data_IF_126373920781
#
_entry.id   IF_126373920781
#
_cell.length_a   1.000
_cell.length_b   1.000
_cell.length_c   1.000
_cell.angle_alpha   90.00
_cell.angle_beta   90.00
_cell.angle_gamma   90.00
#
_symmetry.space_group_name_H-M   'P 1'
#
loop_
_entity.id
_entity.type
_entity.pdbx_description
1 polymer ?
#
# COMPACT_ATOMS: atom_id res chain seq x y z
N UNK A 1 -11.04 -14.82 -21.35
CA UNK A 1 -10.00 -14.02 -20.94
C UNK A 1 -9.38 -14.78 -18.99
N UNK A 2 -10.23 -14.48 -18.19
CA UNK A 2 -9.65 -15.50 -16.63
C UNK A 2 -9.53 -16.76 -16.98
N UNK A 3 -10.80 -17.23 -17.00
CA UNK A 3 -10.41 -18.93 -17.43
C UNK A 3 -9.66 -19.54 -18.38
N UNK A 4 -9.48 -18.74 -19.42
CA UNK A 4 -8.09 -19.10 -20.97
C UNK A 4 -6.69 -18.77 -20.35
N UNK A 5 -6.45 -18.15 -19.69
CA UNK A 5 -5.23 -17.56 -19.05
C UNK A 5 -5.19 -18.30 -17.28
N UNK A 6 -6.35 -19.17 -17.41
CA UNK A 6 -5.68 -20.03 -15.72
C UNK A 6 -5.50 -19.22 -14.72
N UNK A 7 -6.45 -17.67 -14.65
CA UNK A 7 -6.58 -17.04 -13.32
C UNK A 7 -7.61 -16.90 -13.10
N UNK A 8 -7.41 -17.30 -11.49
CA UNK A 8 -8.78 -16.95 -10.60
C UNK A 8 -8.89 -15.22 -10.25
N UNK A 9 -9.98 -15.30 -9.83
CA UNK A 9 -10.40 -13.65 -9.35
C UNK A 9 -11.13 -14.05 -7.91
N UNK A 10 -10.16 -13.80 -6.69
CA UNK A 10 -10.69 -13.71 -5.32
C UNK A 10 -11.19 -12.31 -4.94
N UNK A 11 -12.65 -11.50 -4.64
CA UNK A 11 -12.80 -11.16 -3.71
C UNK A 11 -12.91 -11.13 -2.08
N UNK A 12 -11.90 -10.18 -1.95
CA UNK A 12 -11.50 -10.47 -0.30
C UNK A 12 -12.22 -10.36 0.41
N UNK A 13 -13.59 -9.31 0.72
CA UNK A 13 -14.65 -9.17 1.01
C UNK A 13 -15.66 -10.01 1.21
N UNK A 14 -15.70 -10.72 -0.06
CA UNK A 14 -17.07 -12.03 -0.21
C UNK A 14 -16.45 -12.90 0.48
N UNK A 15 -15.22 -13.58 0.83
CA UNK A 15 -14.47 -14.27 1.20
C UNK A 15 -14.35 -14.32 2.83
N UNK A 16 -14.53 -13.01 3.36
CA UNK A 16 -14.10 -12.94 4.96
C UNK A 16 -15.66 -12.66 5.42
N UNK A 17 -16.64 -12.15 4.77
CA UNK A 17 -17.74 -11.91 5.36
C UNK A 17 -18.71 -13.02 5.24
N UNK A 18 -18.14 -13.99 4.39
CA UNK A 18 -19.19 -15.67 4.40
C UNK A 18 -18.17 -16.36 5.37
N UNK A 19 -17.13 -15.96 6.26
CA UNK A 19 -16.38 -16.96 7.05
C UNK A 19 -15.67 -17.99 6.49
N UNK A 20 -15.17 -17.60 5.20
CA UNK A 20 -14.25 -18.11 4.90
C UNK A 20 -12.67 -17.62 4.41
N UNK A 21 -12.59 -17.67 6.23
CA UNK A 21 -10.95 -17.36 6.49
C UNK A 21 -9.92 -18.08 7.05
N UNK A 22 -8.43 -18.20 6.94
CA UNK A 22 -7.98 -18.90 8.04
C UNK A 22 -8.10 -19.29 9.35
N UNK A 23 -7.37 -19.43 9.96
CA UNK A 23 -7.15 -19.93 11.41
C UNK A 23 -6.51 -18.54 12.00
N UNK A 24 -7.13 -18.03 12.44
CA UNK A 24 -6.49 -16.49 13.17
C UNK A 24 -5.92 -16.85 14.28
N UNK A 25 -5.18 -18.13 14.97
CA UNK A 25 -4.38 -18.65 15.99
C UNK A 25 -3.07 -18.61 14.98
N UNK A 26 -3.34 -19.63 13.89
CA UNK A 26 -2.01 -19.74 13.11
C UNK A 26 -1.41 -18.25 12.64
N UNK A 27 -2.57 -17.79 11.90
CA UNK A 27 -1.86 -16.43 11.61
C UNK A 27 -1.41 -15.64 12.60
N UNK A 28 -1.91 -15.45 13.72
CA UNK A 28 -1.43 -14.41 14.75
C UNK A 28 0.19 -15.53 14.90
N UNK A 29 0.17 -16.69 15.01
CA UNK A 29 1.31 -17.71 15.30
C UNK A 29 3.04 -16.69 14.48
N UNK A 30 2.35 -16.93 13.53
CA UNK A 30 3.16 -16.92 12.21
C UNK A 30 3.31 -15.40 12.08
N UNK A 31 2.77 -14.65 12.34
CA UNK A 31 3.06 -13.02 12.42
C UNK A 31 3.93 -12.72 13.37
N UNK A 32 3.47 -13.06 14.48
CA UNK A 32 4.47 -12.68 16.07
C UNK A 32 5.57 -13.59 16.24
N UNK A 33 6.14 -14.19 15.58
CA UNK A 33 7.41 -14.90 14.95
C UNK A 33 8.47 -13.75 15.01
N UNK A 34 7.95 -12.84 13.49
CA UNK A 34 8.79 -12.40 12.91
C UNK A 34 8.71 -10.70 12.48
N UNK A 35 7.53 -10.30 13.78
CA UNK A 35 7.02 -8.89 13.69
C UNK A 35 6.65 -8.89 14.96
N UNK A 36 6.34 -7.39 15.59
CA UNK A 36 5.58 -7.30 16.81
C UNK A 36 4.07 -7.37 16.32
N UNK A 37 3.16 -7.97 17.54
CA UNK A 37 1.78 -8.13 17.58
C UNK A 37 0.80 -6.99 17.22
N UNK A 38 -0.41 -7.17 15.88
CA UNK A 38 -0.93 -6.41 15.33
C UNK A 38 -2.35 -6.28 16.14
N UNK A 39 -3.29 -5.20 15.34
CA UNK A 39 -4.64 -5.32 16.45
C UNK A 39 -5.31 -6.97 16.23
N UNK A 40 -5.62 -7.57 16.68
CA UNK A 40 -6.25 -8.49 16.92
C UNK A 40 -6.92 -9.16 16.01
N UNK A 41 -8.08 -8.01 15.44
CA UNK A 41 -9.25 -8.15 14.43
C UNK A 41 -8.28 -8.44 13.20
N UNK A 42 -6.78 -8.19 12.60
CA UNK A 42 -6.37 -8.77 11.45
C UNK A 42 -5.97 -9.79 11.26
N UNK A 43 -5.73 -10.47 12.12
CA UNK A 43 -5.49 -11.80 12.47
C UNK A 43 -6.70 -12.65 11.96
N UNK A 44 -7.80 -11.84 11.74
CA UNK A 44 -9.23 -12.94 11.05
C UNK A 44 -9.41 -12.21 9.89
N UNK A 45 -8.80 -11.55 9.31
CA UNK A 45 -8.88 -10.73 7.65
C UNK A 45 -8.21 -11.03 6.69
N UNK A 46 -7.59 -12.56 6.45
CA UNK A 46 -7.11 -13.08 6.11
C UNK A 46 -7.92 -14.63 5.31
N UNK A 47 -8.29 -14.71 4.15
CA UNK A 47 -9.37 -15.20 3.43
C UNK A 47 -8.51 -17.00 3.28
N UNK A 48 -9.29 -17.79 3.87
CA UNK A 48 -7.95 -19.43 3.13
C UNK A 48 -7.82 -19.71 1.97
N UNK A 49 -8.30 -18.95 0.69
CA UNK A 49 -7.58 -19.24 -0.37
C UNK A 49 -6.42 -18.96 -0.49
N UNK A 50 -6.17 -17.26 -0.08
CA UNK A 50 -4.59 -16.77 0.20
C UNK A 50 -3.95 -17.43 0.99
N UNK A 51 -4.32 -17.74 2.59
CA UNK A 51 -3.62 -18.24 2.92
C UNK A 51 -3.16 -19.70 2.86
N UNK A 52 -3.45 -20.42 1.71
CA UNK A 52 -3.15 -21.44 0.89
C UNK A 52 -2.40 -21.24 -0.02
N UNK A 53 -1.92 -20.12 -0.56
CA UNK A 53 -0.81 -20.19 -2.17
C UNK A 53 0.54 -19.20 -0.67
N UNK A 54 0.11 -19.00 0.34
CA UNK A 54 1.57 -18.53 1.40
C UNK A 54 2.69 -19.01 1.13
N UNK A 55 3.50 -18.27 0.61
CA UNK A 55 5.11 -18.52 0.30
C UNK A 55 4.92 -18.18 -1.04
N UNK A 56 3.77 -17.74 -1.86
CA UNK A 56 3.70 -17.51 -3.26
C UNK A 56 4.55 -15.52 -3.50
N UNK A 57 4.50 -15.66 -4.93
CA UNK A 57 4.89 -13.84 -5.06
C UNK A 57 3.18 -12.99 -4.58
N UNK A 58 3.15 -12.11 -4.34
CA UNK A 58 2.71 -11.16 -4.10
C UNK A 58 3.13 -10.11 -4.80
N UNK A 59 2.10 -9.35 -5.33
CA UNK A 59 2.76 -7.94 -6.13
C UNK A 59 1.12 -7.12 -5.48
N UNK A 60 1.73 -6.00 -4.67
CA UNK A 60 1.22 -4.84 -4.28
C UNK A 60 1.34 -3.96 -5.81
N UNK A 61 -0.21 -4.09 -6.65
CA UNK A 61 0.04 -2.92 -7.98
C UNK A 61 -0.84 -2.07 -7.16
N UNK A 62 0.23 -0.52 -7.10
CA UNK A 62 -0.62 0.85 -7.18
C UNK A 62 -0.99 1.48 -7.95
N UNK A 63 -1.77 2.05 -8.40
CA UNK A 63 -1.28 3.56 -9.28
C UNK A 63 -0.87 4.59 -8.39
N UNK A 64 0.12 5.82 -9.45
CA UNK A 64 -0.12 6.99 -8.72
C UNK A 64 -0.75 7.99 -8.62
N UNK A 65 -1.23 7.95 -7.60
CA UNK A 65 -1.90 9.13 -7.32
C UNK A 65 -1.97 10.86 -6.93
N UNK A 66 -2.79 11.72 -7.08
CA UNK A 66 -2.11 12.93 -6.24
C UNK A 66 -1.92 12.97 -4.61
N UNK A 67 -2.07 12.18 -4.14
CA UNK A 67 -2.25 11.73 -2.71
C UNK A 67 -1.14 10.84 -2.92
N UNK A 68 -0.24 10.93 -1.01
CA UNK A 68 0.49 9.57 -0.55
C UNK A 68 -0.23 8.29 -0.20
N UNK A 69 0.01 7.65 -1.40
CA UNK A 69 -0.71 6.14 -1.47
C UNK A 69 0.20 5.55 -2.02
N UNK A 70 1.06 4.57 -1.98
CA UNK A 70 2.17 3.79 -2.83
C UNK A 70 1.60 2.35 -2.74
N UNK A 71 2.72 1.96 -2.52
CA UNK A 71 2.89 -0.02 -2.39
C UNK A 71 2.44 -0.68 -0.94
N UNK A 72 3.21 0.23 0.11
CA UNK A 72 2.54 0.08 1.57
C UNK A 72 1.02 0.31 1.93
N UNK A 73 0.93 1.58 1.42
CA UNK A 73 -0.40 1.89 1.84
C UNK A 73 -1.74 1.28 0.86
N UNK A 74 -1.28 1.00 -0.42
CA UNK A 74 -1.97 -0.30 -0.93
C UNK A 74 -2.49 -1.36 -0.83
N UNK A 75 -1.74 -2.16 0.27
CA UNK A 75 -1.86 -3.00 1.13
C UNK A 75 -3.12 -2.92 1.95
N UNK A 76 -3.01 -1.68 2.26
CA UNK A 76 -4.65 -1.43 3.45
C UNK A 76 -5.49 -1.85 2.72
N UNK A 77 -5.90 -1.36 1.64
CA UNK A 77 -7.13 -1.90 1.04
C UNK A 77 -7.19 -3.45 0.73
N UNK A 78 -6.36 -4.29 1.54
CA UNK A 78 -6.93 -5.71 1.75
C UNK A 78 -7.81 -5.90 3.61
N UNK A 79 -7.93 -4.66 3.68
CA UNK A 79 -8.77 -4.59 4.95
C UNK A 79 -10.09 -4.92 4.58
N UNK A 80 -10.83 -5.81 4.76
CA UNK A 80 -11.97 -5.58 3.96
C UNK A 80 -13.65 -5.34 5.15
N UNK A 81 -13.04 -4.33 5.45
CA UNK A 81 -14.14 -3.79 6.96
C UNK A 81 -14.58 -2.46 6.02
N UNK A 82 -16.21 -2.51 5.86
CA UNK A 82 -16.57 -0.93 5.59
C UNK A 82 -16.76 0.04 6.24
N UNK A 83 -16.54 -0.23 7.88
CA UNK A 83 -16.16 1.26 8.45
C UNK A 83 -14.45 1.33 8.59
N UNK A 84 -13.98 2.10 7.64
CA UNK A 84 -13.04 2.59 7.49
C UNK A 84 -12.55 3.66 8.57
N UNK A 85 -13.46 4.50 9.09
CA UNK A 85 -13.08 5.21 10.31
C UNK A 85 -12.27 4.16 11.20
N UNK A 86 -12.97 2.95 11.74
CA UNK A 86 -11.82 2.46 13.02
C UNK A 86 -10.69 2.27 12.38
N UNK A 87 -10.30 2.49 11.45
CA UNK A 87 -8.58 1.97 11.07
C UNK A 87 -8.11 2.97 10.57
N UNK A 88 -8.39 4.21 10.49
CA UNK A 88 -8.34 5.51 10.73
C UNK A 88 -8.34 6.04 11.89
N UNK A 89 -9.05 5.47 12.99
CA UNK A 89 -9.19 6.65 14.10
C UNK A 89 -9.52 7.90 13.83
N UNK A 90 -9.68 8.79 15.36
CA UNK A 90 -10.13 10.64 14.75
C UNK A 90 -9.04 10.84 14.63
N UNK A 91 -8.80 11.97 13.83
CA UNK A 91 -7.95 12.25 12.69
C UNK A 91 -6.37 11.57 12.44
N UNK A 92 -7.20 10.59 11.87
CA UNK A 92 -5.87 9.16 11.11
C UNK A 92 -4.69 8.89 12.13
N UNK A 93 -5.23 8.90 13.55
CA UNK A 93 -3.96 8.73 14.35
C UNK A 93 -3.83 7.10 14.38
N UNK A 94 -4.41 6.17 14.03
CA UNK A 94 -4.80 4.54 14.12
C UNK A 94 -4.13 4.73 12.31
N UNK A 95 -4.40 5.29 11.41
CA UNK A 95 -4.12 5.07 10.05
C UNK A 95 -2.76 3.96 9.88
N UNK A 96 -1.47 4.61 10.38
CA UNK A 96 -0.22 4.33 10.12
C UNK A 96 -0.42 3.14 11.05
N UNK A 97 -0.52 2.72 11.72
CA UNK A 97 -0.81 1.23 12.90
C UNK A 97 -1.90 0.14 11.71
N UNK A 98 -2.60 0.35 11.07
CA UNK A 98 -3.26 -0.26 10.45
C UNK A 98 -3.01 -0.46 9.21
N UNK A 99 -2.46 0.28 8.26
CA UNK A 99 -1.55 0.11 7.21
C UNK A 99 -0.02 -0.84 7.24
N UNK A 100 0.61 -0.50 8.48
CA UNK A 100 1.90 -1.46 9.09
C UNK A 100 1.21 -2.75 9.60
N UNK A 101 0.42 -3.16 10.27
CA UNK A 101 -0.27 -3.91 10.71
C UNK A 101 -1.00 -5.36 9.34
N UNK A 102 -1.74 -4.43 8.50
CA UNK A 102 -1.69 -5.59 7.01
C UNK A 102 -0.66 -5.71 6.60
N UNK A 103 0.44 -4.66 6.53
CA UNK A 103 1.56 -5.34 5.88
C UNK A 103 2.64 -6.36 6.33
N UNK A 104 2.55 -6.36 7.93
CA UNK A 104 2.91 -7.37 8.54
C UNK A 104 2.42 -8.77 7.85
N UNK A 105 1.43 -9.06 8.03
CA UNK A 105 0.36 -10.30 8.15
C UNK A 105 1.04 -10.67 6.67
N UNK A 106 0.77 -9.58 5.21
CA UNK A 106 1.21 -10.16 4.10
C UNK A 106 2.12 -9.93 3.95
N UNK A 107 3.41 -9.63 4.50
CA UNK A 107 4.90 -9.93 4.85
C UNK A 107 5.52 -11.56 4.83
N UNK A 108 4.51 -11.46 6.49
CA UNK A 108 4.94 -12.84 6.90
C UNK A 108 4.54 -14.03 5.84
N UNK A 109 3.14 -14.22 5.23
CA UNK A 109 2.68 -14.64 3.98
C UNK A 109 3.40 -14.92 3.21
N UNK A 110 3.46 -14.25 2.41
CA UNK A 110 4.15 -13.67 0.78
C UNK A 110 5.07 -12.99 0.20
N UNK A 111 5.92 -13.71 -0.33
CA UNK A 111 6.82 -13.04 -1.01
C UNK A 111 6.59 -11.73 -1.97
N UNK A 112 6.57 -10.39 -0.99
CA UNK A 112 5.88 -8.97 -1.84
C UNK A 112 6.81 -8.36 -2.16
N UNK A 113 6.29 -7.81 -3.37
CA UNK A 113 6.57 -6.73 -4.47
C UNK A 113 6.15 -5.81 -4.30
N UNK A 114 5.93 -4.69 -4.66
CA UNK A 114 5.83 -3.65 -4.90
C UNK A 114 5.64 -3.32 -6.41
N UNK A 115 4.71 -2.37 -6.78
CA UNK A 115 4.63 -1.80 -8.33
C UNK A 115 3.86 -0.88 -8.27
N UNK A 116 4.44 0.31 -8.33
CA UNK A 116 3.60 1.94 -8.54
C UNK A 116 3.81 2.41 -10.02
N UNK A 117 2.80 2.56 -10.55
CA UNK A 117 2.78 3.02 -11.78
C UNK A 117 1.61 4.00 -12.24
N UNK A 118 2.00 4.84 -13.43
CA UNK A 118 1.52 6.01 -13.94
C UNK A 118 1.80 5.84 -15.47
N UNK A 119 1.30 4.64 -16.37
CA UNK A 119 1.64 4.65 -17.65
C UNK A 119 0.83 5.02 -18.44
N UNK A 120 -0.60 5.23 -18.32
CA UNK A 120 -1.80 5.44 -19.22
C UNK A 120 -1.83 7.59 -18.59
N UNK A 121 -2.00 7.16 -17.13
CA UNK A 121 -2.84 8.37 -16.54
C UNK A 121 -2.13 8.65 -15.34
N UNK A 122 -2.12 10.03 -14.69
CA UNK A 122 -1.69 10.58 -13.59
C UNK A 122 -3.00 11.24 -13.21
N UNK A 123 -2.99 11.29 -11.52
CA UNK A 123 -3.88 12.70 -10.82
C UNK A 123 -2.89 13.59 -10.72
N UNK A 124 -2.92 14.79 -10.68
CA UNK A 124 -1.94 15.74 -9.64
C UNK A 124 -2.78 16.89 -9.65
N UNK A 125 -2.33 17.11 -8.05
CA UNK A 125 -3.19 18.67 -7.77
C UNK A 125 -2.37 19.71 -8.13
N UNK A 126 -4.06 20.38 -8.47
CA UNK A 126 -4.03 21.64 -9.25
C UNK A 126 -4.98 22.63 -8.66
N UNK A 127 -4.63 24.09 -7.69
CA UNK A 127 -5.62 24.74 -7.65
C UNK A 127 -6.66 25.10 -8.11
N UNK A 128 -6.73 25.06 -9.85
CA UNK A 128 -7.48 25.71 -10.78
C UNK A 128 -8.00 23.74 -11.29
N UNK A 129 -7.39 22.49 -11.03
CA UNK A 129 -7.87 21.31 -11.58
C UNK A 129 -9.40 21.10 -11.94
N UNK A 130 -9.56 20.73 -12.89
CA UNK A 130 -10.22 20.09 -13.74
C UNK A 130 -11.59 19.47 -12.77
N UNK A 131 -11.08 18.62 -11.81
CA UNK A 131 -11.71 17.80 -11.07
C UNK A 131 -11.55 18.12 -9.58
N UNK A 132 -12.23 17.63 -8.91
CA UNK A 132 -12.27 18.10 -7.88
C UNK A 132 -12.26 16.28 -6.59
N UNK A 133 -11.36 16.24 -6.25
CA UNK A 133 -11.00 15.30 -4.72
C UNK A 133 -12.93 14.96 -3.92
N UNK A 134 -13.35 13.96 -3.60
CA UNK A 134 -14.45 14.66 -3.07
C UNK A 134 -14.54 14.56 -1.65
N UNK A 135 -13.25 13.84 -0.95
CA UNK A 135 -12.78 13.80 0.27
C UNK A 135 -11.86 14.50 1.05
N UNK A 136 -11.71 15.43 0.21
CA UNK A 136 -10.38 16.51 0.54
C UNK A 136 -10.90 17.85 -0.30
N UNK A 137 -11.91 17.79 -1.45
CA UNK A 137 -12.40 19.30 -1.33
C UNK A 137 -10.95 20.01 -2.14
N UNK A 138 -9.77 19.21 -2.63
CA UNK A 138 -8.86 19.71 -3.79
C UNK A 138 -8.95 19.29 -4.69
N UNK A 139 -8.62 20.34 -5.52
CA UNK A 139 -8.71 20.20 -6.86
C UNK A 139 -7.50 19.28 -7.66
N UNK A 140 -8.05 18.85 -8.97
CA UNK A 140 -6.45 17.93 -9.73
C UNK A 140 -6.98 18.28 -11.02
N UNK A 141 -5.93 18.01 -11.43
CA UNK A 141 -5.92 17.40 -13.20
C UNK A 141 -5.01 15.65 -13.70
N UNK A 142 -5.74 16.06 -14.50
CA UNK A 142 -5.60 14.06 -15.21
C UNK A 142 -4.20 14.41 -16.61
N UNK A 143 -2.90 13.99 -16.10
CA UNK A 143 -2.18 14.06 -17.17
C UNK A 143 -2.08 12.54 -17.77
N UNK A 144 -2.30 12.44 -19.20
CA UNK A 144 -2.05 11.33 -19.84
C UNK A 144 -1.07 10.87 -20.25
N UNK A 145 -0.71 9.75 -20.24
CA UNK A 145 0.48 8.86 -20.74
C UNK A 145 1.92 9.54 -20.18
N UNK A 146 2.17 9.76 -19.08
CA UNK A 146 2.89 10.15 -18.08
C UNK A 146 4.56 8.93 -18.72
N UNK A 147 4.05 7.68 -18.71
CA UNK A 147 4.89 6.77 -19.27
C UNK A 147 5.73 6.32 -17.89
N UNK A 148 5.25 6.32 -16.67
CA UNK A 148 6.23 5.92 -15.24
C UNK A 148 5.87 4.39 -14.80
N UNK A 149 6.45 3.89 -14.22
CA UNK A 149 6.68 2.56 -13.25
C UNK A 149 8.24 2.79 -12.67
N UNK A 150 7.60 2.17 -11.41
CA UNK A 150 8.83 2.13 -10.45
C UNK A 150 8.57 0.21 -9.56
N UNK A 151 9.30 -0.11 -9.41
CA UNK A 151 9.25 -1.72 -8.86
C UNK A 151 10.24 -1.84 -8.02
N UNK A 152 9.64 -2.96 -6.70
CA UNK A 152 10.97 -3.23 -6.14
C UNK A 152 10.41 -4.57 -5.05
N UNK A 153 10.98 -5.04 -4.16
CA UNK A 153 11.36 -5.81 -2.81
C UNK A 153 11.11 -5.03 -1.53
N UNK A 154 12.09 -4.30 -1.56
CA UNK A 154 12.00 -3.02 -0.31
C UNK A 154 10.66 -1.90 -0.48
N UNK A 155 9.52 -2.26 0.26
CA UNK A 155 8.79 -1.50 -0.30
C UNK A 155 8.83 0.00 0.45
N UNK A 156 9.41 0.10 1.81
CA UNK A 156 10.03 1.43 2.85
C UNK A 156 10.78 2.15 1.92
N UNK A 157 12.08 1.76 0.97
CA UNK A 157 12.56 2.32 0.07
C UNK A 157 11.66 2.95 -1.19
N UNK A 158 10.93 1.89 -1.99
CA UNK A 158 10.15 2.48 -3.16
C UNK A 158 8.85 3.37 -2.53
N UNK A 159 8.63 3.56 -0.88
CA UNK A 159 7.48 4.22 -1.28
C UNK A 159 8.30 5.55 -0.59
N UNK A 160 9.43 5.48 0.04
CA UNK A 160 9.89 6.86 0.92
C UNK A 160 10.72 7.82 -0.71
N UNK A 161 11.42 7.03 -1.82
CA UNK A 161 11.90 7.65 -3.07
C UNK A 161 10.64 8.00 -3.78
N UNK A 162 9.20 7.10 -3.58
CA UNK A 162 8.17 8.01 -4.37
C UNK A 162 7.77 9.39 -3.73
N UNK A 163 7.26 9.01 -2.70
CA UNK A 163 6.88 9.99 -1.86
C UNK A 163 7.81 11.57 -2.17
N UNK A 164 9.28 11.12 -2.22
CA UNK A 164 10.16 12.58 -2.43
C UNK A 164 10.44 12.80 -3.43
N UNK A 165 10.16 11.98 -4.85
CA UNK A 165 9.93 12.42 -6.42
C UNK A 165 9.05 12.94 -6.09
N UNK A 166 7.28 12.46 -6.34
CA UNK A 166 6.13 12.98 -6.36
C UNK A 166 6.04 14.09 -6.01
N UNK A 167 7.44 14.81 -4.81
CA UNK A 167 6.76 15.98 -4.30
C UNK A 167 6.11 16.24 -3.56
N UNK A 168 5.41 15.01 -2.51
CA UNK A 168 4.65 15.49 -1.55
C UNK A 168 5.01 15.74 0.26
N UNK A 169 4.55 16.22 0.90
CA UNK A 169 5.15 16.96 2.05
C UNK A 169 5.07 15.52 2.58
N UNK A 170 6.30 15.16 3.38
CA UNK A 170 7.01 14.31 4.25
C UNK A 170 5.74 13.84 5.80
N UNK A 171 5.19 15.39 6.03
CA UNK A 171 4.22 14.87 7.07
C UNK A 171 2.91 13.93 6.63
N UNK A 172 2.42 13.67 5.02
CA UNK A 172 1.27 13.10 4.40
C UNK A 172 1.52 11.32 4.61
N UNK A 173 3.08 11.21 4.56
CA UNK A 173 3.65 9.86 4.39
C UNK A 173 4.34 9.40 5.79
N UNK A 174 5.57 10.25 6.12
CA UNK A 174 6.12 9.37 6.90
C UNK A 174 5.83 8.90 8.46
N UNK A 175 4.29 9.21 8.85
CA UNK A 175 3.76 9.01 9.89
C UNK A 175 3.91 6.90 9.57
N UNK A 176 3.46 6.89 8.61
CA UNK A 176 3.51 5.11 7.86
C UNK A 176 4.99 4.53 7.76
N UNK A 177 5.67 5.70 7.08
CA UNK A 177 6.86 4.71 6.77
C UNK A 177 7.80 5.17 7.92
N UNK A 178 8.47 5.92 9.00
CA UNK A 178 8.57 5.32 10.86
C UNK A 178 8.15 4.86 11.07
N UNK A 179 7.03 4.18 10.76
CA UNK A 179 6.29 2.82 11.72
C UNK A 179 6.85 1.52 10.97
N UNK A 180 6.90 1.45 9.31
CA UNK A 180 8.01 0.81 8.71
C UNK A 180 8.93 0.99 8.51
N UNK A 181 9.80 1.42 8.70
CA UNK A 181 11.47 1.15 9.62
C UNK A 181 11.35 0.82 10.85
N UNK A 182 10.80 0.65 11.11
CA UNK A 182 10.87 -0.02 12.72
C UNK A 182 10.61 -1.40 12.33
N UNK A 183 9.69 -2.08 11.63
CA UNK A 183 8.91 -3.20 11.49
C UNK A 183 10.19 -4.12 10.28
N UNK A 184 10.11 -3.35 9.54
CA UNK A 184 10.44 -4.13 7.86
C UNK A 184 12.21 -3.65 7.76
N UNK A 185 12.77 -2.86 8.88
CA UNK A 185 13.48 -1.96 8.16
C UNK A 185 14.11 -0.73 7.73
N UNK A 186 15.40 0.14 7.81
CA UNK A 186 15.44 1.56 7.38
C UNK A 186 15.48 1.53 5.56
N UNK A 187 14.48 2.64 4.98
CA UNK A 187 14.99 2.99 3.80
C UNK A 187 16.47 3.23 3.30
N UNK A 188 16.59 2.69 2.14
CA UNK A 188 17.98 3.19 1.64
C UNK A 188 18.01 4.83 1.55
N UNK A 189 18.82 5.29 2.75
CA UNK A 189 18.95 6.88 2.15
C UNK A 189 19.59 7.54 1.18
N UNK A 190 20.81 6.17 0.84
CA UNK A 190 21.60 7.22 -0.61
C UNK A 190 20.43 6.74 -1.77
N UNK A 191 20.09 5.53 -2.14
CA UNK A 191 19.40 5.42 -3.01
C UNK A 191 18.36 6.83 -2.97
N UNK A 192 17.75 7.23 -1.53
CA UNK A 192 16.93 8.24 -1.49
C UNK A 192 17.25 9.82 -2.15
N UNK A 193 18.71 9.89 -1.97
CA UNK A 193 19.09 11.54 -2.27
C UNK A 193 19.22 11.37 -4.06
N UNK A 194 20.10 10.17 -4.35
CA UNK A 194 20.89 9.77 -5.61
C UNK A 194 19.31 9.96 -6.51
N UNK A 195 18.18 9.71 -5.84
CA UNK A 195 16.82 9.65 -6.86
C UNK A 195 16.51 10.82 -7.16
N UNK A 196 16.37 12.05 -6.63
CA UNK A 196 16.13 13.32 -6.89
C UNK A 196 17.52 14.08 -7.86
N UNK A 197 18.71 13.85 -7.69
CA UNK A 197 19.79 14.24 -8.57
C UNK A 197 19.23 13.25 -9.95
N UNK A 198 19.23 12.48 -10.29
CA UNK A 198 18.92 11.26 -11.25
C UNK A 198 17.68 11.97 -12.27
N UNK A 199 16.56 11.91 -11.25
CA UNK A 199 15.48 11.95 -12.31
C UNK A 199 14.87 13.17 -12.01
N UNK A 200 15.47 14.03 -11.34
CA UNK A 200 14.99 15.78 -11.04
C UNK A 200 13.73 16.01 -10.92
N UNK A 201 12.51 16.62 -10.98
CA UNK A 201 11.06 16.84 -10.71
C UNK A 201 10.43 16.13 -12.24
N UNK A 202 11.23 14.84 -12.53
CA UNK A 202 9.81 13.89 -13.75
C UNK A 202 8.36 13.88 -12.95
N UNK A 203 8.17 13.52 -11.76
CA UNK A 203 7.25 13.30 -11.09
C UNK A 203 6.70 14.43 -10.31
N UNK A 204 7.34 15.53 -10.22
CA UNK A 204 6.73 16.63 -9.41
C UNK A 204 5.35 17.10 -10.09
N UNK A 205 4.80 17.96 -9.16
CA UNK A 205 3.80 19.21 -10.39
C UNK A 205 4.35 20.02 -10.96
#
# INVERSE_FOLDING_TARGET
LFKELNVDYINVTDEIWSDRIADPTEVKKAVETDFSAVQDKLYSMIPKKLYDLRGSMFISLAKLKHYASFTIKNIFGMIPDPLRPWWHGTKDVLLPRSIIGINKIYHTLFNVYGICEALNTRSILHPEGKFEDFYSGSRYNIIENPGFMAFGRDLVSLDAILGNLAGFDPKSFNSYIDLAEKEFGPYDREAFKKSKLTVGSWLSP
#
